data_IF_003790894724
#
_entry.id   IF_003790894724
#
_cell.length_a   1.000
_cell.length_b   1.000
_cell.length_c   1.000
_cell.angle_alpha   90.00
_cell.angle_beta   90.00
_cell.angle_gamma   90.00
#
_symmetry.space_group_name_H-M   'P 1'
#
loop_
_entity.id
_entity.type
_entity.pdbx_description
1 polymer ?
#
# COMPACT_ATOMS: atom_id res chain seq x y z
N UNK A 1 -34.76 -5.12 -5.15
CA UNK A 1 -33.42 -5.95 -4.35
C UNK A 1 -32.61 -4.82 -3.61
N UNK A 2 -32.07 -3.78 -3.62
CA UNK A 2 -31.58 -2.72 -3.10
C UNK A 2 -32.15 -2.45 -1.70
N UNK A 3 -33.14 -1.94 -1.81
CA UNK A 3 -34.03 -2.16 0.07
C UNK A 3 -34.53 -3.32 0.90
N UNK A 4 -34.27 -4.22 0.36
CA UNK A 4 -34.45 -5.93 0.73
C UNK A 4 -32.95 -5.68 1.65
N UNK A 5 -32.00 -6.14 0.45
CA UNK A 5 -30.47 -5.81 0.87
C UNK A 5 -30.39 -4.96 2.19
N UNK A 6 -30.84 -3.59 2.09
CA UNK A 6 -30.50 -2.35 3.24
C UNK A 6 -31.24 -2.38 4.33
N UNK A 7 -32.46 -3.36 4.43
CA UNK A 7 -33.10 -3.40 5.60
C UNK A 7 -32.65 -4.71 6.27
N UNK A 8 -32.37 -5.74 5.56
CA UNK A 8 -31.65 -6.93 6.11
C UNK A 8 -29.96 -6.52 6.70
N UNK A 9 -29.80 -5.10 5.87
CA UNK A 9 -28.02 -5.02 6.44
C UNK A 9 -28.39 -4.49 7.72
N UNK A 10 -29.33 -3.55 8.04
CA UNK A 10 -29.82 -2.77 9.19
C UNK A 10 -30.16 -3.96 10.14
N UNK A 11 -30.82 -4.71 10.00
CA UNK A 11 -31.62 -5.86 10.26
C UNK A 11 -30.34 -6.39 11.71
N UNK A 12 -29.72 -6.93 10.45
CA UNK A 12 -28.22 -7.96 11.40
C UNK A 12 -27.47 -6.96 12.09
N UNK A 13 -27.05 -5.56 11.80
CA UNK A 13 -26.40 -4.76 12.39
C UNK A 13 -26.67 -3.89 13.30
N UNK A 14 -28.44 -4.40 13.90
CA UNK A 14 -29.13 -3.38 14.66
C UNK A 14 -29.37 -4.79 15.72
N UNK A 15 -29.79 -5.28 15.32
CA UNK A 15 -31.08 -6.24 16.03
C UNK A 15 -29.80 -7.36 16.39
N UNK A 16 -28.66 -7.68 15.76
CA UNK A 16 -27.38 -9.27 16.21
C UNK A 16 -26.08 -8.28 16.08
N UNK A 17 -25.80 -6.86 16.64
CA UNK A 17 -24.58 -6.49 15.99
C UNK A 17 -23.49 -7.15 16.56
N UNK A 18 -23.45 -7.62 18.06
CA UNK A 18 -21.97 -9.12 17.79
C UNK A 18 -21.65 -10.35 16.67
N UNK A 19 -22.86 -10.60 16.83
CA UNK A 19 -22.61 -11.35 15.57
C UNK A 19 -22.64 -11.20 13.62
N UNK A 20 -23.05 -9.82 13.78
CA UNK A 20 -22.97 -9.38 12.13
C UNK A 20 -21.55 -8.54 12.40
N UNK A 21 -21.37 -7.67 13.27
CA UNK A 21 -19.78 -7.55 13.38
C UNK A 21 -18.49 -8.89 13.24
N UNK A 22 -18.69 -9.93 14.16
CA UNK A 22 -18.56 -11.12 13.97
C UNK A 22 -18.19 -11.54 12.87
N UNK A 23 -19.45 -11.81 11.95
CA UNK A 23 -19.52 -12.24 11.04
C UNK A 23 -18.59 -11.20 10.04
N UNK A 24 -18.55 -9.77 9.69
CA UNK A 24 -17.69 -9.47 9.00
C UNK A 24 -16.61 -9.20 9.20
N UNK A 25 -15.98 -9.16 10.22
CA UNK A 25 -15.01 -8.82 10.18
C UNK A 25 -14.48 -10.27 10.13
N UNK A 26 -14.82 -11.81 10.23
CA UNK A 26 -14.75 -13.16 9.81
C UNK A 26 -14.30 -12.64 8.17
N UNK A 27 -15.18 -12.02 7.68
CA UNK A 27 -14.83 -12.06 6.15
C UNK A 27 -14.09 -11.19 5.16
N UNK A 28 -14.00 -10.16 6.32
CA UNK A 28 -12.67 -9.56 6.13
C UNK A 28 -11.35 -9.70 6.28
N UNK A 29 -11.42 -10.26 7.11
CA UNK A 29 -9.97 -11.23 7.85
C UNK A 29 -9.44 -12.29 6.59
N UNK A 30 -10.58 -13.43 5.97
CA UNK A 30 -10.25 -14.26 5.28
C UNK A 30 -9.79 -13.69 4.39
N UNK A 31 -10.68 -12.55 3.68
CA UNK A 31 -10.62 -12.45 2.06
C UNK A 31 -9.11 -11.42 2.17
N UNK A 32 -8.70 -10.37 3.32
CA UNK A 32 -7.38 -9.96 3.45
C UNK A 32 -6.55 -11.13 3.13
N UNK A 33 -6.49 -12.09 3.89
CA UNK A 33 -5.41 -13.47 3.71
C UNK A 33 -5.80 -14.19 2.82
N UNK A 34 -6.57 -13.78 2.33
CA UNK A 34 -6.61 -14.75 0.92
C UNK A 34 -6.11 -14.10 -0.46
N UNK A 35 -6.18 -12.28 -0.20
CA UNK A 35 -5.39 -11.77 -1.09
C UNK A 35 -4.28 -11.90 -1.30
N UNK A 36 -3.49 -11.95 0.78
CA UNK A 36 -1.94 -11.95 0.66
C UNK A 36 -1.22 -13.51 -0.09
N UNK A 37 -2.41 -14.47 0.41
CA UNK A 37 -1.76 -15.63 -0.08
C UNK A 37 -1.92 -15.65 -1.22
N UNK A 38 -2.70 -15.16 -2.52
CA UNK A 38 -3.04 -15.20 -3.99
C UNK A 38 -1.56 -14.41 -4.75
N UNK A 39 -1.11 -12.98 -3.67
CA UNK A 39 0.02 -12.76 -4.23
C UNK A 39 1.37 -13.19 -3.90
N UNK A 40 1.35 -13.82 -2.62
CA UNK A 40 2.48 -14.93 -2.70
C UNK A 40 2.49 -15.99 -3.48
N UNK A 41 1.42 -16.56 -4.00
CA UNK A 41 1.62 -17.75 -4.99
C UNK A 41 1.67 -17.06 -6.16
N UNK A 42 1.58 -16.08 -6.69
CA UNK A 42 1.48 -15.85 -7.87
C UNK A 42 3.14 -14.77 -7.91
N UNK A 43 3.55 -14.41 -7.13
CA UNK A 43 5.21 -14.02 -6.92
C UNK A 43 6.23 -14.43 -7.32
N UNK A 44 6.86 -14.57 -8.87
CA UNK A 44 8.48 -14.80 -8.85
C UNK A 44 8.83 -15.25 -8.01
N UNK A 45 9.84 -16.66 -7.51
CA UNK A 45 11.00 -16.78 -6.52
C UNK A 45 11.62 -15.89 -5.88
N UNK A 46 12.17 -14.65 -7.27
CA UNK A 46 12.84 -13.92 -6.94
C UNK A 46 12.09 -12.69 -5.76
N UNK A 47 11.40 -12.38 -5.89
CA UNK A 47 10.80 -11.24 -5.37
C UNK A 47 9.80 -12.32 -4.57
N UNK A 48 9.82 -13.47 -3.72
CA UNK A 48 9.39 -13.83 -2.65
C UNK A 48 9.58 -13.04 -1.44
N UNK A 49 11.14 -12.89 -1.33
CA UNK A 49 12.09 -12.23 -0.13
C UNK A 49 11.46 -10.71 -0.51
N UNK A 50 10.84 -9.70 -1.17
CA UNK A 50 10.72 -8.60 -1.11
C UNK A 50 8.90 -8.94 -0.26
N UNK A 51 8.42 -9.71 -0.44
CA UNK A 51 6.98 -10.18 0.29
C UNK A 51 7.43 -10.57 1.50
N UNK A 52 8.06 -11.30 2.18
CA UNK A 52 8.23 -11.34 3.18
C UNK A 52 9.23 -10.41 4.28
N UNK A 53 10.33 -9.76 3.32
CA UNK A 53 10.76 -8.19 3.90
C UNK A 53 9.35 -7.33 3.78
N UNK A 54 8.52 -6.65 3.00
CA UNK A 54 7.77 -5.68 3.26
C UNK A 54 6.43 -6.04 4.12
N UNK A 55 5.98 -7.38 4.79
CA UNK A 55 5.24 -7.78 5.49
C UNK A 55 6.05 -8.19 7.19
N UNK A 56 7.37 -8.42 7.00
CA UNK A 56 7.83 -8.02 8.32
C UNK A 56 8.42 -6.89 9.08
N UNK A 57 8.62 -6.09 7.93
CA UNK A 57 8.89 -4.54 8.59
C UNK A 57 7.14 -3.80 8.35
N UNK A 58 5.83 -4.19 7.76
CA UNK A 58 4.82 -3.88 8.55
C UNK A 58 4.67 -4.14 9.63
N UNK A 59 4.97 -5.12 9.99
CA UNK A 59 4.55 -5.63 11.29
C UNK A 59 5.69 -5.05 12.54
N UNK A 60 6.94 -4.66 12.08
CA UNK A 60 7.41 -3.41 12.81
C UNK A 60 6.79 -2.54 13.09
N UNK A 61 6.26 -1.70 12.04
CA UNK A 61 5.62 -0.29 11.95
C UNK A 61 4.66 0.05 12.62
N UNK A 62 4.19 -1.65 12.97
CA UNK A 62 2.58 -1.80 13.30
C UNK A 62 2.84 -1.46 14.96
N UNK A 63 4.24 -2.86 15.74
CA UNK A 63 4.42 -2.70 16.90
C UNK A 63 5.34 -1.23 17.32
N UNK A 64 5.87 -0.56 16.39
CA UNK A 64 6.39 0.85 16.67
C UNK A 64 4.94 1.76 17.24
N UNK A 65 3.71 1.52 15.99
CA UNK A 65 2.65 2.38 16.20
C UNK A 65 1.46 2.19 17.59
N UNK A 66 2.05 0.85 18.31
CA UNK A 66 1.45 0.46 19.55
C UNK A 66 2.34 1.18 20.67
N UNK A 67 3.56 1.20 20.29
CA UNK A 67 4.29 1.80 21.54
C UNK A 67 4.41 3.29 21.29
N UNK A 68 4.56 4.10 20.19
CA UNK A 68 3.70 5.51 20.57
C UNK A 68 2.48 5.78 20.87
N UNK A 69 1.30 4.83 20.45
CA UNK A 69 0.07 4.84 21.03
C UNK A 69 -0.04 4.95 22.57
N UNK A 70 0.15 3.96 23.11
CA UNK A 70 0.96 3.96 24.30
C UNK A 70 1.62 5.08 25.08
N UNK A 71 2.85 5.29 24.99
CA UNK A 71 3.27 6.24 24.82
C UNK A 71 2.45 7.59 24.96
N UNK A 72 2.04 8.27 24.09
CA UNK A 72 0.86 9.23 24.47
C UNK A 72 -0.37 8.80 25.07
N UNK A 73 -0.55 7.58 25.23
CA UNK A 73 -1.83 7.25 26.62
C UNK A 73 -1.68 7.69 27.71
N UNK A 74 -0.81 7.12 28.05
CA UNK A 74 0.47 7.40 29.40
C UNK A 74 0.44 9.04 29.58
N UNK A 75 1.02 9.93 28.33
CA UNK A 75 1.27 11.17 28.95
C UNK A 75 -0.27 11.97 29.33
N UNK A 76 -0.91 11.46 28.45
CA UNK A 76 -2.93 12.09 28.54
C UNK A 76 -3.33 11.45 30.52
N UNK A 77 -2.64 10.44 30.24
CA UNK A 77 -3.03 9.71 31.50
C UNK A 77 -2.65 10.36 32.71
N UNK A 78 -1.92 10.52 33.07
CA UNK A 78 -0.56 11.20 33.86
C UNK A 78 -0.57 13.05 33.94
N UNK A 79 -0.61 13.39 32.70
CA UNK A 79 -0.50 14.79 33.52
C UNK A 79 -1.60 15.43 33.11
N UNK A 80 -2.88 15.04 31.88
CA UNK A 80 -4.09 15.68 31.88
C UNK A 80 -5.04 15.37 32.67
N UNK A 81 -6.04 14.05 33.03
CA UNK A 81 -6.91 13.35 33.23
C UNK A 81 -6.64 11.82 33.65
N UNK A 82 -6.53 11.29 34.79
CA UNK A 82 -6.53 9.86 35.21
C UNK A 82 -7.67 9.18 35.38
N UNK A 83 -7.94 9.03 33.73
CA UNK A 83 -9.06 8.06 33.78
C UNK A 83 -8.53 7.19 32.76
N UNK A 84 -9.25 5.38 32.79
CA UNK A 84 -8.70 4.49 32.22
C UNK A 84 -9.93 4.39 30.76
N UNK A 85 -11.35 5.49 30.55
CA UNK A 85 -11.35 5.41 29.46
C UNK A 85 -11.22 6.56 28.28
N UNK A 86 -10.67 7.46 29.02
CA UNK A 86 -9.80 8.39 28.19
C UNK A 86 -8.61 7.68 27.50
N UNK A 87 -7.68 6.80 28.51
CA UNK A 87 -6.70 6.09 28.41
C UNK A 87 -6.67 5.23 27.24
N UNK A 88 -7.68 4.38 26.76
CA UNK A 88 -8.22 3.79 26.20
C UNK A 88 -8.60 4.05 24.81
N UNK A 89 -9.52 5.34 24.70
CA UNK A 89 -9.55 6.00 23.51
C UNK A 89 -8.29 6.58 23.07
N UNK A 90 -7.53 7.22 23.77
CA UNK A 90 -6.45 8.01 23.21
C UNK A 90 -5.54 6.98 22.62
N UNK A 91 -5.27 5.57 23.35
CA UNK A 91 -4.34 4.64 23.03
C UNK A 91 -4.71 4.30 21.56
N UNK A 92 -6.01 3.83 21.33
CA UNK A 92 -6.66 3.28 20.00
C UNK A 92 -6.43 4.35 19.23
N UNK A 93 -6.64 5.74 19.20
CA UNK A 93 -6.49 6.96 18.37
C UNK A 93 -5.18 6.93 17.91
N UNK A 94 -4.62 7.35 18.89
CA UNK A 94 -3.10 7.61 18.41
C UNK A 94 -2.26 6.73 17.60
N UNK A 95 -2.52 5.27 18.04
CA UNK A 95 -2.05 3.57 17.42
C UNK A 95 -2.64 3.66 16.01
N UNK A 96 -3.83 3.90 15.75
CA UNK A 96 -4.75 4.00 14.02
C UNK A 96 -3.88 5.13 13.46
N UNK A 97 -3.36 6.51 13.98
CA UNK A 97 -3.16 7.85 13.56
C UNK A 97 -1.70 8.02 13.28
N UNK A 98 -0.76 6.88 14.13
CA UNK A 98 0.27 6.46 13.82
C UNK A 98 0.43 5.58 13.00
N UNK A 99 -0.05 4.12 12.86
CA UNK A 99 -0.25 3.40 11.36
C UNK A 99 -0.51 4.20 10.28
N UNK A 100 -1.22 4.94 10.21
CA UNK A 100 -1.82 5.68 9.14
C UNK A 100 -0.63 6.45 8.20
N UNK A 101 0.00 7.42 9.37
CA UNK A 101 0.89 8.75 9.05
C UNK A 101 2.03 8.60 9.04
N UNK A 102 3.27 6.90 9.66
CA UNK A 102 4.24 7.45 10.07
C UNK A 102 4.57 5.80 9.49
N UNK A 103 5.37 5.71 8.54
CA UNK A 103 6.55 4.54 8.13
C UNK A 103 7.54 4.30 9.22
N UNK A 104 7.99 4.04 10.36
CA UNK A 104 9.04 3.76 10.59
C UNK A 104 10.13 2.92 10.43
N UNK A 105 9.34 2.53 9.45
CA UNK A 105 10.28 1.48 8.59
C UNK A 105 10.70 1.74 7.06
N UNK A 106 10.77 2.89 6.63
CA UNK A 106 10.80 3.55 5.60
C UNK A 106 12.45 3.29 4.68
N UNK A 107 13.27 3.53 5.78
CA UNK A 107 14.39 3.88 5.79
C UNK A 107 15.63 2.34 5.80
N UNK A 108 14.73 1.48 6.94
CA UNK A 108 15.60 0.05 6.51
C UNK A 108 14.56 -0.48 5.32
N UNK A 109 13.61 -0.59 4.84
CA UNK A 109 13.02 -1.33 3.61
C UNK A 109 14.03 -1.03 2.41
N UNK A 110 14.21 0.57 2.23
CA UNK A 110 15.49 1.27 1.25
C UNK A 110 16.53 0.36 1.38
N UNK A 111 17.15 0.54 2.17
CA UNK A 111 18.51 -0.04 2.82
C UNK A 111 18.17 -1.49 2.31
N UNK A 112 16.95 -2.44 2.86
CA UNK A 112 16.90 -3.82 2.42
C UNK A 112 17.16 -4.07 0.73
N UNK A 113 15.97 -3.38 0.59
CA UNK A 113 16.01 -3.20 -1.21
C UNK A 113 17.29 -3.35 -1.82
N UNK A 114 17.96 -1.91 -1.31
CA UNK A 114 19.63 -1.84 -2.50
C UNK A 114 19.92 -2.67 -2.39
N UNK A 115 20.46 -3.48 -1.27
CA UNK A 115 21.47 -4.75 -1.03
C UNK A 115 20.99 -5.78 -1.67
N UNK A 116 19.54 -5.51 -2.04
CA UNK A 116 18.90 -6.84 -3.10
C UNK A 116 19.29 -6.63 -4.83
N UNK A 117 19.45 -5.05 -4.66
CA UNK A 117 19.40 -4.63 -6.23
C UNK A 117 20.70 -4.83 -7.05
N UNK A 118 20.37 -5.18 -7.91
CA UNK A 118 22.13 -4.75 -9.03
C UNK A 118 22.48 -3.16 -8.84
N UNK A 119 24.01 -3.12 -8.78
CA UNK A 119 24.53 -1.98 -8.33
C UNK A 119 24.62 -0.62 -9.65
N UNK A 120 23.85 -0.86 -10.16
CA UNK A 120 22.85 0.79 -11.08
C UNK A 120 22.11 1.56 -9.66
N UNK A 121 22.78 2.23 -9.37
CA UNK A 121 21.97 3.61 -8.14
C UNK A 121 21.95 4.07 -9.07
N UNK A 122 20.52 5.24 -9.84
CA UNK A 122 20.10 6.06 -10.40
C UNK A 122 20.44 7.55 -9.27
N UNK A 123 21.51 8.52 -9.67
CA UNK A 123 21.48 9.80 -9.18
C UNK A 123 20.67 10.47 -8.54
N UNK A 124 19.23 10.87 -9.36
CA UNK A 124 18.47 11.16 -8.72
C UNK A 124 16.72 10.04 -9.08
N UNK A 125 16.78 9.70 -8.03
CA UNK A 125 15.45 8.64 -8.12
C UNK A 125 14.74 8.29 -6.64
N UNK A 126 13.18 8.30 -6.86
CA UNK A 126 12.47 8.06 -6.04
C UNK A 126 12.52 6.87 -5.59
N UNK A 127 12.46 6.27 -4.09
CA UNK A 127 12.08 4.57 -3.88
C UNK A 127 10.95 4.72 -3.95
N UNK A 128 10.10 3.18 -4.77
CA UNK A 128 9.09 2.72 -4.95
C UNK A 128 8.58 1.71 -4.75
N UNK A 129 7.49 1.11 -4.62
CA UNK A 129 7.17 -0.22 -4.56
C UNK A 129 6.36 -0.75 -5.77
N UNK A 130 6.29 -1.03 -7.09
CA UNK A 130 5.35 -1.50 -8.14
C UNK A 130 4.61 -2.60 -8.33
N UNK A 131 3.31 -2.83 -8.30
CA UNK A 131 2.46 -4.15 -7.42
C UNK A 131 2.07 -4.02 -9.26
N UNK A 132 2.23 -5.40 -10.03
CA UNK A 132 1.57 -5.92 -11.39
C UNK A 132 0.16 -6.38 -10.97
N UNK A 133 -1.11 -6.07 -11.78
CA UNK A 133 -2.44 -6.77 -11.63
C UNK A 133 -2.99 -6.79 -13.22
N UNK A 134 -3.49 -7.73 -13.06
CA UNK A 134 -4.10 -8.46 -14.59
C UNK A 134 -6.15 -8.05 -14.12
N UNK A 135 -6.65 -7.88 -15.06
CA UNK A 135 -8.00 -8.18 -15.35
C UNK A 135 -8.27 -9.06 -14.86
N UNK A 136 -9.64 -9.35 -14.26
CA UNK A 136 -10.49 -10.80 -13.83
C UNK A 136 -11.99 -10.21 -14.74
N UNK A 137 -12.49 -11.40 -15.06
CA UNK A 137 -13.74 -11.45 -16.18
C UNK A 137 -15.08 -11.59 -14.87
N UNK A 138 -14.83 -12.12 -13.69
CA UNK A 138 -15.17 -12.59 -12.52
C UNK A 138 -15.17 -11.54 -11.42
N UNK A 139 -14.83 -10.46 -11.46
CA UNK A 139 -14.17 -9.23 -10.44
C UNK A 139 -13.25 -9.28 -9.90
N UNK A 140 -13.08 -8.05 -10.07
CA UNK A 140 -11.07 -7.53 -9.59
C UNK A 140 -10.06 -7.69 -10.30
N UNK A 141 -8.66 -7.16 -9.58
CA UNK A 141 -7.48 -7.39 -9.80
C UNK A 141 -6.70 -8.55 -9.46
N UNK A 142 -5.98 -9.19 -10.32
CA UNK A 142 -5.45 -10.64 -9.42
C UNK A 142 -3.91 -10.11 -9.75
N UNK A 143 -3.48 -9.83 -7.97
CA UNK A 143 -1.69 -9.53 -8.72
C UNK A 143 -0.89 -10.72 -9.54
N UNK A 144 -0.19 -10.10 -10.36
CA UNK A 144 0.54 -10.71 -10.65
C UNK A 144 2.07 -10.90 -10.24
N UNK A 145 2.85 -9.75 -9.74
CA UNK A 145 4.06 -9.24 -8.67
C UNK A 145 3.88 -8.85 -8.00
N UNK A 146 4.30 -8.19 -7.19
CA UNK A 146 5.35 -6.93 -6.36
C UNK A 146 6.72 -6.93 -6.81
N UNK A 147 7.24 -5.57 -7.09
CA UNK A 147 8.63 -5.37 -6.64
C UNK A 147 8.55 -4.43 -6.17
N UNK A 148 9.99 -3.99 -5.52
CA UNK A 148 10.50 -2.37 -5.11
C UNK A 148 11.75 -2.22 -5.24
N UNK A 149 11.75 -0.71 -5.40
CA UNK A 149 13.07 -0.30 -5.93
C UNK A 149 13.22 0.75 -6.35
N UNK A 150 13.98 1.36 -7.65
CA UNK A 150 14.15 3.05 -8.10
C UNK A 150 12.73 3.00 -8.94
N UNK A 151 12.85 4.52 -8.94
CA UNK A 151 11.94 4.69 -9.86
C UNK A 151 11.99 6.14 -10.01
N UNK A 152 12.78 6.16 -11.73
CA UNK A 152 13.47 7.44 -12.37
C UNK A 152 12.35 8.28 -13.61
N UNK A 153 11.94 9.07 -13.44
CA UNK A 153 11.79 10.01 -14.98
C UNK A 153 13.11 10.34 -15.37
N UNK A 154 12.28 9.53 -16.51
CA UNK A 154 13.81 10.15 -18.30
C UNK A 154 12.72 10.53 -18.90
N UNK A 155 13.36 11.36 -20.04
CA UNK A 155 12.54 11.73 -21.65
C UNK A 155 11.06 11.45 -21.83
N UNK A 156 10.49 11.90 -20.65
CA UNK A 156 9.01 11.91 -20.34
C UNK A 156 9.18 10.20 -20.27
N UNK A 157 9.65 9.24 -19.87
CA UNK A 157 8.80 7.86 -19.52
C UNK A 157 9.04 7.84 -18.16
N UNK A 158 8.76 6.97 -17.39
CA UNK A 158 8.81 6.64 -16.28
C UNK A 158 9.43 5.21 -15.93
N UNK A 159 10.58 4.62 -15.74
CA UNK A 159 11.60 4.11 -15.66
C UNK A 159 11.32 3.49 -14.32
N UNK A 160 10.64 2.34 -13.85
CA UNK A 160 10.52 1.58 -12.47
C UNK A 160 11.98 0.02 -13.04
N UNK A 161 12.90 0.86 -12.09
CA UNK A 161 13.59 -0.74 -11.83
C UNK A 161 13.60 -1.26 -10.44
N UNK A 162 13.17 -2.26 -10.49
CA UNK A 162 12.96 -2.97 -9.27
C UNK A 162 14.08 -3.84 -8.81
N UNK A 163 14.17 -5.23 -7.98
CA UNK A 163 14.72 -6.21 -7.58
C UNK A 163 15.07 -7.21 -8.75
N UNK A 164 13.73 -7.16 -9.48
CA UNK A 164 14.19 -8.55 -10.55
C UNK A 164 12.96 -8.11 -11.58
N UNK A 165 12.42 -6.88 -11.56
CA UNK A 165 11.83 -6.40 -12.97
C UNK A 165 11.90 -5.23 -13.22
N UNK A 166 12.07 -4.59 -14.42
CA UNK A 166 12.29 -3.45 -14.85
C UNK A 166 10.97 -3.07 -15.88
N UNK A 167 10.29 -1.98 -15.66
CA UNK A 167 8.93 -1.68 -16.02
C UNK A 167 8.92 0.05 -16.58
N UNK A 168 9.11 0.41 -17.94
CA UNK A 168 9.31 1.06 -18.32
C UNK A 168 7.59 1.64 -19.50
N UNK A 169 7.27 3.17 -18.58
CA UNK A 169 5.71 3.71 -18.88
C UNK A 169 5.95 4.47 -19.27
N UNK A 170 5.64 4.97 -20.87
CA UNK A 170 5.70 5.73 -22.00
C UNK A 170 4.36 5.88 -22.12
N UNK A 171 4.13 6.79 -23.01
CA UNK A 171 2.66 7.81 -23.39
C UNK A 171 2.11 6.45 -24.60
N UNK A 172 2.73 5.88 -25.47
CA UNK A 172 2.82 4.64 -26.19
C UNK A 172 2.23 3.34 -25.50
N UNK A 173 2.15 3.16 -24.25
CA UNK A 173 2.27 1.97 -23.28
C UNK A 173 1.28 2.57 -22.47
N UNK A 174 0.76 3.44 -22.18
CA UNK A 174 -0.43 4.10 -21.43
C UNK A 174 -1.93 3.73 -22.13
N UNK A 175 -2.86 3.64 -21.22
CA UNK A 175 -4.42 3.81 -21.52
C UNK A 175 -4.43 4.77 -20.98
N UNK A 176 -4.20 4.91 -19.24
CA UNK A 176 -5.15 5.94 -18.03
C UNK A 176 -4.06 5.94 -16.99
N UNK A 177 -4.03 6.93 -16.43
CA UNK A 177 -3.75 7.20 -15.08
C UNK A 177 -4.24 7.97 -14.38
N UNK A 178 -4.35 7.42 -13.28
CA UNK A 178 -5.05 7.51 -11.74
C UNK A 178 -4.23 7.93 -10.75
N UNK A 179 -4.77 9.35 -10.29
CA UNK A 179 -3.98 9.52 -8.76
C UNK A 179 -4.93 8.79 -7.28
N UNK A 180 -4.43 7.85 -7.26
CA UNK A 180 -5.08 6.79 -5.77
C UNK A 180 -5.49 7.21 -4.82
N UNK A 181 -3.90 8.02 -4.41
CA UNK A 181 -3.80 8.64 -2.81
C UNK A 181 -2.54 9.74 -2.95
N UNK A 182 -1.79 10.36 -1.54
CA UNK A 182 -0.99 10.83 -1.65
C UNK A 182 0.55 10.75 -2.05
N UNK A 183 0.45 8.77 -2.31
CA UNK A 183 1.62 8.73 -2.41
C UNK A 183 1.60 7.64 -3.70
N UNK A 184 0.17 7.47 -4.14
CA UNK A 184 -0.40 6.38 -4.92
C UNK A 184 -0.39 6.12 -5.94
N UNK A 185 0.20 6.19 -7.75
CA UNK A 185 -0.19 6.28 -9.21
C UNK A 185 -0.99 4.73 -9.64
N UNK A 186 -1.85 4.88 -9.84
CA UNK A 186 -2.61 3.57 -10.42
C UNK A 186 -2.10 4.18 -12.36
N UNK A 187 -1.79 3.05 -13.01
CA UNK A 187 -1.27 3.36 -14.14
C UNK A 187 -1.86 1.95 -15.11
N UNK A 188 -3.25 2.25 -15.95
CA UNK A 188 -3.53 1.07 -16.98
C UNK A 188 -3.26 1.02 -18.19
N UNK A 189 -2.50 -0.15 -18.55
CA UNK A 189 -1.41 -0.13 -20.06
C UNK A 189 -2.12 -0.64 -20.65
N UNK A 190 -1.87 -0.61 -21.89
CA UNK A 190 -2.58 -1.46 -22.79
C UNK A 190 -2.25 -2.36 -23.16
N UNK A 191 -3.37 -3.51 -23.65
CA UNK A 191 -3.00 -5.07 -24.06
C UNK A 191 -1.42 -5.20 -24.59
N UNK A 192 -1.19 -6.16 -24.09
CA UNK A 192 0.03 -6.60 -24.70
C UNK A 192 1.42 -5.68 -24.68
N UNK A 193 1.44 -4.63 -23.55
CA UNK A 193 2.07 -3.72 -23.55
C UNK A 193 3.15 -4.41 -22.53
N UNK A 194 2.98 -5.22 -21.38
CA UNK A 194 3.81 -5.51 -20.36
C UNK A 194 3.63 -6.89 -20.37
N UNK A 195 4.27 -8.05 -20.01
CA UNK A 195 4.22 -9.23 -19.61
C UNK A 195 3.20 -9.76 -18.49
N UNK A 196 1.96 -10.03 -18.95
CA UNK A 196 0.85 -10.51 -17.68
C UNK A 196 0.23 -9.68 -16.65
N UNK A 197 0.46 -8.37 -17.16
CA UNK A 197 0.26 -7.16 -16.15
C UNK A 197 -0.69 -6.27 -16.73
N UNK A 198 -1.75 -5.56 -16.76
CA UNK A 198 -2.62 -4.58 -17.45
C UNK A 198 -2.75 -3.36 -16.00
N UNK A 199 -2.89 -3.23 -15.17
CA UNK A 199 -2.84 -2.61 -14.52
C UNK A 199 -1.54 -2.37 -13.02
N UNK A 200 -0.83 -0.82 -12.95
CA UNK A 200 0.02 -1.14 -11.96
C UNK A 200 -0.01 -0.06 -11.08
N UNK A 201 -0.14 -0.21 -9.68
CA UNK A 201 -0.19 0.21 -8.95
C UNK A 201 1.44 0.60 -8.16
N UNK A 202 1.79 2.37 -8.57
CA UNK A 202 2.80 2.55 -8.10
C UNK A 202 2.64 3.11 -6.48
N UNK A 203 3.52 3.05 -5.70
CA UNK A 203 3.85 3.54 -4.24
C UNK A 203 4.66 4.50 -3.78
N UNK A 204 5.01 5.73 -3.80
CA UNK A 204 6.23 6.32 -3.44
C UNK A 204 6.12 6.06 -1.76
N UNK A 205 7.70 5.53 -1.86
CA UNK A 205 7.79 4.51 -0.04
C UNK A 205 9.14 5.63 0.39
N UNK A 206 10.02 6.56 -0.40
CA UNK A 206 10.82 7.77 0.20
C UNK A 206 10.30 7.66 1.56
N UNK A 207 9.70 8.57 1.82
CA UNK A 207 9.50 9.27 3.07
C UNK A 207 9.10 8.83 3.92
N UNK A 208 9.12 9.11 5.17
CA UNK A 208 8.57 8.76 6.48
C UNK A 208 6.91 9.05 6.99
N UNK A 209 6.53 10.20 6.39
CA UNK A 209 5.36 10.77 5.76
C UNK A 209 5.24 10.58 4.79
N UNK A 210 4.05 9.42 4.36
CA UNK A 210 3.64 9.33 3.00
C UNK A 210 2.70 10.53 2.54
N UNK A 211 2.21 11.52 2.86
CA UNK A 211 1.66 12.63 2.50
C UNK A 211 2.67 13.68 1.87
N UNK A 212 3.55 13.73 2.17
CA UNK A 212 4.78 14.34 1.90
C UNK A 212 5.50 13.99 0.20
N UNK A 213 5.26 12.77 -0.24
CA UNK A 213 5.17 12.50 -1.12
C UNK A 213 3.72 12.46 -2.17
N UNK A 214 3.12 13.85 -2.26
CA UNK A 214 2.10 14.32 -2.65
C UNK A 214 2.54 15.09 -4.05
N UNK A 215 3.70 16.15 -3.95
CA UNK A 215 4.62 16.79 -4.53
C UNK A 215 5.11 16.06 -5.51
N UNK A 216 5.90 14.87 -5.09
CA UNK A 216 6.57 13.97 -6.52
C UNK A 216 5.58 13.20 -7.26
N UNK A 217 4.27 12.82 -6.46
CA UNK A 217 3.55 12.02 -7.30
C UNK A 217 2.62 12.96 -8.42
N UNK A 218 2.20 14.22 -8.07
CA UNK A 218 1.97 14.88 -8.41
C UNK A 218 2.82 15.63 -9.72
N UNK A 219 4.17 15.72 -9.50
CA UNK A 219 4.95 15.87 -10.63
C UNK A 219 4.85 14.56 -11.95
N UNK A 220 5.19 13.73 -10.88
CA UNK A 220 5.39 12.30 -12.05
C UNK A 220 3.99 12.11 -12.95
N UNK A 221 2.69 12.05 -12.21
CA UNK A 221 1.56 12.48 -12.71
C UNK A 221 1.50 13.68 -14.01
N UNK A 222 1.56 14.73 -13.65
CA UNK A 222 1.70 15.78 -14.88
C UNK A 222 2.71 15.29 -15.80
N UNK A 223 3.40 14.79 -15.56
CA UNK A 223 4.90 14.37 -16.61
C UNK A 223 4.24 13.28 -17.52
N UNK A 224 3.16 12.34 -17.08
CA UNK A 224 2.75 11.21 -18.02
C UNK A 224 1.39 11.77 -18.40
N UNK A 225 0.80 13.05 -18.12
CA UNK A 225 -0.42 13.23 -18.99
C UNK A 225 0.13 14.37 -19.89
N UNK A 226 1.56 15.07 -19.84
CA UNK A 226 2.09 16.20 -21.08
C UNK A 226 2.07 15.61 -22.17
N UNK A 227 1.77 14.89 -22.80
CA UNK A 227 1.71 14.07 -23.82
C UNK A 227 0.33 13.91 -24.15
#
# INVERSE_FOLDING_TARGET
MIELTSVLFILLFFAFPLPALAGSLGIFTTWNLYRKYEAFKTQPHEGKKNLILGAALFLINFICSIFLGIAMAFAVYYFIYDNSYLFIFNFLFCSTISLRWFDFTHNLYRWFIFKLQSKNTFITSHFAVCQGFRERDDFGLSPVYTDAGTLRLEDKQLIFKGVFREEIFSPANIIQVEKKSSEKIKIRSKPNSFKNAEVFLITLKEKFYPFKSRQDRDEIFKTLLST
#
